data_IF_524109499726
#
_entry.id   IF_524109499726
#
_cell.length_a   1.000
_cell.length_b   1.000
_cell.length_c   1.000
_cell.angle_alpha   90.00
_cell.angle_beta   90.00
_cell.angle_gamma   90.00
#
_symmetry.space_group_name_H-M   'P 1'
#
loop_
_entity.id
_entity.type
_entity.pdbx_description
1 polymer ?
#
# COMPACT_ATOMS: atom_id res chain seq x y z
N UNK A 1 72.30 4.64 -22.21
CA UNK A 1 72.50 3.45 -22.71
C UNK A 1 70.90 2.97 -23.25
N UNK A 2 70.90 2.64 -24.10
CA UNK A 2 69.50 2.48 -24.97
C UNK A 2 70.39 1.14 -25.66
N UNK A 3 69.71 -0.01 -25.41
CA UNK A 3 69.35 -1.14 -26.11
C UNK A 3 68.71 -1.32 -27.15
N UNK A 4 69.14 -1.17 -28.63
CA UNK A 4 68.55 -1.22 -29.39
C UNK A 4 67.81 -2.88 -29.74
N UNK A 5 66.78 -3.37 -29.65
CA UNK A 5 66.13 -4.73 -29.43
C UNK A 5 66.76 -4.96 -31.24
N UNK A 6 67.72 -6.34 -31.06
CA UNK A 6 68.13 -6.87 -32.45
C UNK A 6 66.93 -6.99 -33.18
N UNK A 7 67.16 -6.60 -34.31
CA UNK A 7 66.00 -7.56 -35.98
C UNK A 7 65.69 -8.90 -35.88
N UNK A 8 66.36 -9.77 -35.51
CA UNK A 8 66.64 -10.91 -34.98
C UNK A 8 64.71 -11.41 -34.29
N UNK A 9 64.86 -10.74 -32.96
CA UNK A 9 63.99 -11.21 -32.21
C UNK A 9 62.68 -10.51 -32.40
N UNK A 10 62.38 -9.41 -33.51
CA UNK A 10 61.52 -8.66 -34.20
C UNK A 10 61.10 -9.86 -35.07
N UNK A 11 61.70 -10.45 -35.98
CA UNK A 11 61.43 -11.77 -36.76
C UNK A 11 60.98 -12.81 -36.18
N UNK A 12 61.32 -13.05 -35.24
CA UNK A 12 60.83 -14.47 -34.44
C UNK A 12 59.54 -14.29 -33.68
N UNK A 13 59.20 -12.71 -33.00
CA UNK A 13 58.06 -12.77 -32.50
C UNK A 13 56.42 -12.49 -33.95
N UNK A 14 57.25 -11.87 -34.99
CA UNK A 14 56.50 -12.19 -36.69
C UNK A 14 56.41 -13.40 -36.74
N UNK A 15 57.07 -14.05 -36.98
CA UNK A 15 56.74 -15.95 -37.50
C UNK A 15 55.87 -16.59 -36.12
N UNK A 16 55.81 -15.99 -34.59
CA UNK A 16 55.17 -16.76 -33.53
C UNK A 16 53.29 -16.02 -33.77
N UNK A 17 53.33 -14.76 -34.28
CA UNK A 17 52.34 -13.94 -34.90
C UNK A 17 51.43 -14.95 -35.69
N UNK A 18 52.37 -15.40 -36.65
CA UNK A 18 51.37 -16.09 -37.66
C UNK A 18 51.62 -17.02 -38.11
N UNK A 19 51.65 -17.92 -36.85
CA UNK A 19 52.05 -19.26 -36.64
C UNK A 19 50.38 -19.65 -36.58
N UNK A 20 49.64 -21.08 -37.67
CA UNK A 20 48.40 -21.35 -37.42
C UNK A 20 47.78 -21.49 -36.32
N UNK A 21 48.70 -21.81 -35.22
CA UNK A 21 48.13 -22.25 -34.16
C UNK A 21 47.73 -21.50 -33.31
N UNK A 22 48.54 -20.22 -33.44
CA UNK A 22 48.20 -18.90 -33.15
C UNK A 22 46.83 -18.31 -33.29
N UNK A 23 46.42 -18.38 -34.43
CA UNK A 23 45.10 -17.77 -34.80
C UNK A 23 44.00 -18.70 -34.50
N UNK A 24 44.10 -20.56 -34.66
CA UNK A 24 43.48 -21.06 -34.13
C UNK A 24 43.43 -20.67 -32.20
N UNK A 25 44.24 -20.70 -31.87
CA UNK A 25 43.97 -20.27 -29.86
C UNK A 25 42.97 -18.88 -30.44
N UNK A 26 43.35 -17.72 -30.63
CA UNK A 26 42.64 -16.72 -30.85
C UNK A 26 41.30 -16.67 -30.97
N UNK A 27 41.17 -17.77 -32.32
CA UNK A 27 39.65 -18.04 -32.86
C UNK A 27 38.81 -19.13 -31.28
N UNK A 28 39.52 -19.91 -31.01
CA UNK A 28 39.06 -20.75 -30.08
C UNK A 28 38.63 -19.95 -28.72
N UNK A 29 39.42 -18.89 -28.47
CA UNK A 29 39.17 -17.73 -27.43
C UNK A 29 38.05 -16.91 -27.75
N UNK A 30 37.80 -16.43 -28.92
CA UNK A 30 36.51 -15.98 -29.47
C UNK A 30 35.42 -16.72 -29.22
N UNK A 31 35.53 -17.82 -29.79
CA UNK A 31 34.01 -18.80 -29.50
C UNK A 31 34.30 -18.80 -27.78
N UNK A 32 35.22 -18.87 -27.40
CA UNK A 32 34.79 -19.01 -25.58
C UNK A 32 33.99 -17.71 -24.99
N UNK A 33 34.53 -16.12 -25.72
CA UNK A 33 33.75 -14.89 -25.00
C UNK A 33 32.47 -14.99 -25.74
N UNK A 34 32.16 -15.22 -26.81
CA UNK A 34 30.71 -15.73 -27.19
C UNK A 34 30.18 -16.22 -26.55
N UNK A 35 30.31 -17.66 -26.06
CA UNK A 35 29.68 -18.32 -25.50
C UNK A 35 29.37 -17.59 -24.27
N UNK A 36 30.51 -17.40 -22.90
CA UNK A 36 30.22 -16.84 -22.39
C UNK A 36 29.54 -15.21 -22.29
N UNK A 37 29.59 -14.72 -23.17
CA UNK A 37 28.54 -13.54 -23.78
C UNK A 37 27.17 -13.99 -23.60
N UNK A 38 26.52 -14.87 -24.07
CA UNK A 38 25.74 -15.69 -24.67
C UNK A 38 24.77 -16.56 -22.74
N UNK A 39 25.59 -16.78 -22.27
CA UNK A 39 25.78 -17.24 -20.65
C UNK A 39 25.32 -16.34 -19.89
N UNK A 40 26.11 -15.05 -20.08
CA UNK A 40 25.68 -14.11 -19.50
C UNK A 40 24.46 -13.19 -19.86
N UNK A 41 24.22 -13.35 -21.10
CA UNK A 41 23.12 -12.44 -21.23
C UNK A 41 21.33 -13.93 -20.97
N UNK A 42 21.73 -15.08 -20.97
CA UNK A 42 20.81 -15.85 -20.17
C UNK A 42 20.73 -15.71 -18.77
N UNK A 43 22.00 -15.62 -17.84
CA UNK A 43 21.82 -14.88 -16.62
C UNK A 43 21.01 -13.68 -15.94
N UNK A 44 21.38 -12.67 -17.22
CA UNK A 44 20.64 -11.57 -16.96
C UNK A 44 18.95 -11.54 -17.00
N UNK A 45 18.79 -12.45 -18.06
CA UNK A 45 17.28 -12.80 -17.91
C UNK A 45 16.58 -13.63 -16.96
N UNK A 46 17.69 -14.86 -16.52
CA UNK A 46 16.75 -15.38 -15.14
C UNK A 46 16.83 -14.28 -14.18
N UNK A 47 17.65 -13.32 -14.02
CA UNK A 47 17.73 -12.57 -12.90
C UNK A 47 16.35 -12.43 -12.84
N UNK A 48 15.94 -10.72 -13.96
CA UNK A 48 15.10 -10.21 -14.63
C UNK A 48 13.44 -10.82 -13.97
N UNK A 49 13.77 -12.22 -14.47
CA UNK A 49 12.37 -13.04 -14.07
C UNK A 49 12.28 -13.26 -12.99
N UNK A 50 13.46 -13.76 -12.22
CA UNK A 50 13.25 -13.75 -10.78
C UNK A 50 13.17 -13.20 -9.57
N UNK A 51 13.26 -11.35 -10.13
CA UNK A 51 13.14 -9.86 -9.15
C UNK A 51 11.77 -9.76 -9.69
N UNK A 52 11.08 -9.85 -10.95
CA UNK A 52 9.91 -9.88 -11.10
C UNK A 52 8.49 -11.25 -10.43
N UNK A 53 8.93 -11.99 -9.84
CA UNK A 53 8.47 -12.92 -9.60
C UNK A 53 9.02 -12.79 -7.77
N UNK A 54 10.31 -12.81 -7.59
CA UNK A 54 9.70 -11.99 -5.97
C UNK A 54 8.89 -10.68 -5.94
N UNK A 55 8.91 -9.79 -6.65
CA UNK A 55 7.72 -8.73 -6.75
C UNK A 55 6.53 -9.00 -6.40
N UNK A 56 5.58 -9.81 -7.52
CA UNK A 56 4.81 -10.44 -7.94
C UNK A 56 4.50 -11.14 -6.36
N UNK A 57 5.08 -11.87 -5.94
CA UNK A 57 5.04 -12.50 -4.67
C UNK A 57 4.98 -11.45 -3.18
N UNK A 58 5.53 -10.56 -3.35
CA UNK A 58 5.47 -9.16 -2.26
C UNK A 58 4.05 -9.04 -2.36
N UNK A 59 3.75 -8.45 -3.69
CA UNK A 59 2.44 -8.18 -4.11
C UNK A 59 0.85 -8.96 -3.29
N UNK A 60 1.57 -10.27 -3.79
CA UNK A 60 0.38 -11.32 -3.31
C UNK A 60 0.39 -11.13 -1.63
N UNK A 61 1.76 -11.13 -1.14
CA UNK A 61 1.72 -11.40 0.25
C UNK A 61 1.09 -10.30 1.39
N UNK A 62 1.20 -9.15 0.59
CA UNK A 62 0.79 -8.00 0.80
C UNK A 62 -0.78 -7.65 1.06
N UNK A 63 -1.22 -8.35 -0.35
CA UNK A 63 -2.83 -8.40 -0.59
C UNK A 63 -3.48 -9.58 0.37
N UNK A 64 -2.67 -10.69 0.76
CA UNK A 64 -2.81 -11.51 1.66
C UNK A 64 -3.15 -10.73 3.15
N UNK A 65 -1.81 -10.05 3.62
CA UNK A 65 -1.68 -9.52 4.99
C UNK A 65 -3.04 -8.52 5.09
N UNK A 66 -4.01 -8.53 4.24
CA UNK A 66 -4.69 -7.11 3.95
C UNK A 66 -5.99 -7.90 4.40
N UNK A 67 -5.90 -9.12 3.93
CA UNK A 67 -7.39 -9.79 3.66
C UNK A 67 -7.11 -10.50 5.33
N UNK A 68 -5.99 -10.88 5.90
CA UNK A 68 -6.19 -11.24 7.27
C UNK A 68 -6.24 -10.56 8.32
N UNK A 69 -5.97 -9.18 7.81
CA UNK A 69 -6.74 -8.09 9.21
C UNK A 69 -7.95 -7.97 9.05
N UNK A 70 -8.73 -7.69 7.71
CA UNK A 70 -10.37 -7.60 7.66
C UNK A 70 -10.73 -8.94 8.32
N UNK A 71 -10.15 -10.47 8.30
CA UNK A 71 -10.92 -11.37 9.55
C UNK A 71 -10.69 -11.23 10.38
N UNK A 72 -9.15 -10.87 11.03
CA UNK A 72 -9.30 -10.44 12.12
C UNK A 72 -10.14 -9.33 13.12
N UNK A 73 -10.49 -8.73 12.31
CA UNK A 73 -11.42 -7.50 12.53
C UNK A 73 -12.57 -8.20 12.19
N UNK A 74 -13.48 -9.18 11.37
CA UNK A 74 -14.56 -9.71 11.82
C UNK A 74 -14.29 -11.18 12.84
N UNK A 75 -13.50 -12.04 13.08
CA UNK A 75 -13.48 -12.31 14.50
C UNK A 75 -13.58 -11.25 15.86
N UNK A 76 -12.52 -10.75 15.77
CA UNK A 76 -12.99 -9.50 16.50
C UNK A 76 -14.81 -8.85 17.38
N UNK A 77 -14.96 -8.62 15.77
CA UNK A 77 -16.80 -8.41 15.46
C UNK A 77 -17.99 -9.48 16.36
N UNK A 78 -17.41 -10.82 15.77
CA UNK A 78 -18.04 -12.12 16.67
C UNK A 78 -17.86 -12.72 17.79
N UNK A 79 -16.73 -12.16 18.34
CA UNK A 79 -16.52 -12.63 19.89
C UNK A 79 -17.10 -11.67 20.14
N UNK A 80 -17.28 -10.32 20.07
CA UNK A 80 -18.04 -8.78 20.98
C UNK A 80 -19.37 -9.53 20.71
N UNK A 81 -20.23 -9.75 19.70
CA UNK A 81 -21.94 -10.15 19.68
C UNK A 81 -21.73 -11.49 20.49
N UNK A 82 -20.61 -12.71 20.44
CA UNK A 82 -21.19 -13.58 21.22
C UNK A 82 -21.17 -12.92 22.85
N UNK A 83 -20.36 -12.38 23.05
CA UNK A 83 -20.05 -11.95 24.56
C UNK A 83 -21.22 -11.02 25.23
N UNK A 84 -21.79 -10.08 23.50
CA UNK A 84 -22.83 -9.25 24.27
C UNK A 84 -24.47 -10.11 24.67
N UNK A 85 -24.12 -11.15 23.75
CA UNK A 85 -25.36 -12.29 23.31
C UNK A 85 -25.33 -12.82 24.83
N UNK A 86 -24.53 -13.66 25.73
CA UNK A 86 -24.43 -13.74 26.86
C UNK A 86 -24.40 -13.27 27.73
N UNK A 87 -23.80 -12.20 27.66
CA UNK A 87 -23.91 -11.13 29.07
C UNK A 87 -25.18 -10.36 29.02
N UNK A 88 -26.28 -10.26 28.19
CA UNK A 88 -27.72 -10.23 28.66
C UNK A 88 -28.40 -11.27 28.61
N UNK A 89 -27.93 -12.50 28.06
CA UNK A 89 -29.10 -13.80 28.78
C UNK A 89 -28.80 -14.06 30.16
N UNK A 90 -27.13 -13.73 30.71
CA UNK A 90 -27.22 -14.11 31.90
C UNK A 90 -27.90 -12.95 32.82
N UNK A 91 -28.16 -11.47 32.47
CA UNK A 91 -29.16 -10.61 32.75
C UNK A 91 -30.37 -10.71 32.87
N UNK A 92 -31.22 -10.99 32.02
CA UNK A 92 -32.46 -11.61 31.74
C UNK A 92 -33.14 -12.83 32.68
N UNK A 93 -31.49 -13.68 32.77
CA UNK A 93 -32.40 -15.25 33.49
C UNK A 93 -32.17 -14.72 35.26
N UNK A 94 -31.12 -13.54 35.36
CA UNK A 94 -30.72 -13.31 37.10
C UNK A 94 -32.00 -12.64 37.21
N UNK A 95 -32.40 -11.78 36.05
CA UNK A 95 -33.92 -10.97 36.60
C UNK A 95 -35.37 -11.92 36.97
N UNK A 96 -35.45 -13.04 36.02
CA UNK A 96 -36.51 -13.84 36.47
C UNK A 96 -36.15 -14.77 36.94
N UNK A 97 -34.76 -15.19 37.58
CA UNK A 97 -34.83 -15.96 39.28
C UNK A 97 -34.61 -15.25 39.98
N UNK A 98 -34.85 -13.63 39.90
CA UNK A 98 -34.82 -12.51 40.90
C UNK A 98 -36.56 -12.54 41.06
N UNK A 99 -37.06 -12.93 40.48
CA UNK A 99 -38.79 -12.47 40.63
C UNK A 99 -39.17 -14.12 41.39
N UNK A 100 -38.15 -15.03 40.81
CA UNK A 100 -38.76 -16.57 41.46
C UNK A 100 -38.31 -16.92 43.01
N UNK A 101 -37.67 -15.72 43.71
CA UNK A 101 -37.04 -15.53 45.05
C UNK A 101 -35.42 -16.41 45.12
N UNK A 102 -35.01 -16.70 44.42
CA UNK A 102 -33.55 -17.34 44.06
C UNK A 102 -32.43 -16.44 44.20
N UNK A 103 -32.51 -15.67 45.38
CA UNK A 103 -31.30 -14.30 45.26
C UNK A 103 -29.97 -14.78 44.88
N UNK A 104 -29.61 -15.78 45.68
CA UNK A 104 -28.25 -16.64 45.52
C UNK A 104 -27.85 -16.56 43.88
N UNK A 105 -28.39 -16.99 43.23
CA UNK A 105 -28.46 -17.47 42.24
C UNK A 105 -28.58 -16.72 41.21
N UNK A 106 -29.59 -15.34 41.37
CA UNK A 106 -29.91 -13.95 40.55
C UNK A 106 -28.72 -13.30 40.73
N UNK A 107 -28.20 -13.46 42.17
CA UNK A 107 -26.98 -12.26 42.42
C UNK A 107 -25.72 -12.61 41.34
N UNK A 108 -25.44 -13.95 41.73
CA UNK A 108 -24.35 -14.44 40.86
C UNK A 108 -24.07 -14.50 39.43
N UNK A 109 -25.41 -14.48 38.94
CA UNK A 109 -26.09 -14.38 37.30
C UNK A 109 -26.09 -13.04 37.07
N UNK A 110 -26.27 -12.07 37.52
CA UNK A 110 -26.42 -10.94 37.21
C UNK A 110 -24.54 -10.15 37.73
N UNK A 111 -24.20 -10.69 38.37
CA UNK A 111 -22.35 -10.16 38.60
C UNK A 111 -21.89 -10.85 37.12
N UNK A 112 -22.13 -12.19 36.80
CA UNK A 112 -21.01 -12.64 35.62
C UNK A 112 -22.04 -11.77 34.13
N UNK A 113 -23.20 -11.07 34.57
CA UNK A 113 -23.57 -10.62 33.17
C UNK A 113 -23.08 -9.47 33.22
N UNK A 114 -22.65 -8.63 34.33
CA UNK A 114 -22.52 -6.92 34.33
C UNK A 114 -20.70 -7.90 33.79
N UNK A 115 -19.91 -8.75 34.52
CA UNK A 115 -18.54 -8.38 34.07
C UNK A 115 -18.51 -8.99 32.47
N UNK A 116 -19.25 -9.87 32.17
CA UNK A 116 -19.37 -9.97 30.45
C UNK A 116 -19.69 -8.63 29.87
N UNK A 117 -20.73 -7.73 30.60
CA UNK A 117 -20.83 -6.17 29.59
C UNK A 117 -19.59 -5.24 29.60
N UNK A 118 -18.73 -5.84 30.93
CA UNK A 118 -17.91 -4.39 31.36
C UNK A 118 -16.56 -5.05 30.05
N UNK A 119 -16.56 -6.32 30.10
CA UNK A 119 -15.78 -6.80 28.44
C UNK A 119 -15.92 -6.21 27.62
N UNK A 120 -17.31 -6.72 27.13
CA UNK A 120 -17.71 -5.41 26.06
C UNK A 120 -17.26 -4.00 26.04
N UNK A 121 -17.73 -3.28 26.60
CA UNK A 121 -17.26 -2.22 26.85
C UNK A 121 -15.93 -1.35 26.41
N UNK A 122 -14.77 -2.81 27.21
CA UNK A 122 -13.43 -2.35 26.95
C UNK A 122 -13.16 -2.64 25.39
N UNK A 123 -13.92 -4.10 24.88
CA UNK A 123 -13.68 -4.22 23.23
C UNK A 123 -14.62 -3.23 22.30
N UNK A 124 -15.55 -2.57 22.71
CA UNK A 124 -16.14 -1.44 22.26
C UNK A 124 -15.31 -0.47 21.76
N UNK A 125 -14.44 -0.33 23.27
CA UNK A 125 -13.60 1.00 23.02
C UNK A 125 -12.24 0.86 22.13
N UNK A 126 -11.84 -0.29 22.43
CA UNK A 126 -11.32 0.15 21.34
C UNK A 126 -10.43 -0.35 19.63
N UNK A 127 -12.11 -0.78 18.95
CA UNK A 127 -12.55 -0.97 18.06
C UNK A 127 -12.83 0.33 17.19
N UNK A 128 -12.10 1.01 16.30
CA UNK A 128 -12.24 1.71 15.39
C UNK A 128 -13.45 2.24 14.91
N UNK A 129 -14.32 1.41 14.48
CA UNK A 129 -15.55 1.25 14.05
C UNK A 129 -16.50 2.03 15.04
N UNK A 130 -16.49 1.74 16.26
CA UNK A 130 -17.02 2.22 17.30
C UNK A 130 -17.02 4.03 17.76
N UNK A 131 -15.72 4.37 16.88
CA UNK A 131 -14.79 6.02 17.02
C UNK A 131 -16.05 6.63 16.35
N UNK A 132 -16.15 6.09 14.93
CA UNK A 132 -17.37 6.68 13.95
C UNK A 132 -19.15 6.57 14.29
N UNK A 133 -19.31 5.23 14.97
CA UNK A 133 -20.37 5.58 15.73
C UNK A 133 -20.80 6.31 16.73
N UNK A 134 -19.97 6.71 17.57
CA UNK A 134 -19.50 7.62 18.83
C UNK A 134 -19.69 8.66 17.90
N UNK A 135 -18.70 9.65 16.95
CA UNK A 135 -18.65 10.40 16.37
C UNK A 135 -20.38 11.18 15.98
N UNK A 136 -20.80 9.69 15.27
CA UNK A 136 -22.66 10.03 14.71
C UNK A 136 -23.33 10.18 15.82
N UNK A 137 -23.50 8.86 16.76
CA UNK A 137 -23.93 9.21 18.02
C UNK A 137 -24.15 11.02 19.19
N UNK A 138 -23.16 11.17 18.77
CA UNK A 138 -22.91 12.64 19.78
C UNK A 138 -23.48 13.88 19.07
N UNK A 139 -23.20 13.45 17.14
CA UNK A 139 -24.34 14.57 16.50
C UNK A 139 -25.39 14.22 16.43
N UNK A 140 -25.71 13.40 16.17
CA UNK A 140 -27.57 13.07 16.94
C UNK A 140 -27.93 13.30 18.37
N UNK A 141 -26.95 12.78 19.41
CA UNK A 141 -27.16 13.26 20.92
C UNK A 141 -27.41 14.90 20.69
N UNK A 142 -26.39 15.49 20.56
CA UNK A 142 -26.65 17.04 20.38
C UNK A 142 -27.86 17.64 19.86
N UNK A 143 -28.29 17.30 18.59
CA UNK A 143 -29.32 17.36 18.13
C UNK A 143 -31.02 16.91 18.74
N UNK A 144 -31.03 16.32 20.07
CA UNK A 144 -32.17 16.16 20.74
C UNK A 144 -31.55 16.48 21.82
N UNK A 145 -30.75 17.01 22.41
CA UNK A 145 -30.05 17.51 23.90
C UNK A 145 -30.37 19.21 23.29
N UNK A 146 -29.96 19.38 22.68
CA UNK A 146 -30.57 21.12 22.11
C UNK A 146 -31.99 21.71 22.17
N UNK A 147 -32.60 21.04 23.03
CA UNK A 147 -33.63 21.98 23.26
C UNK A 147 -33.61 22.89 24.17
N UNK A 148 -33.77 24.34 23.76
CA UNK A 148 -33.77 25.22 24.58
C UNK A 148 -32.70 25.83 25.41
N UNK A 149 -31.85 26.83 24.87
CA UNK A 149 -31.09 27.67 25.08
C UNK A 149 -31.12 28.70 23.84
N UNK A 150 -31.88 29.88 24.40
CA UNK A 150 -32.12 30.67 23.18
C UNK A 150 -31.15 31.41 22.73
N UNK A 151 -30.32 31.96 21.79
CA UNK A 151 -29.04 33.04 21.97
C UNK A 151 -28.24 32.22 20.94
N UNK A 152 -27.93 31.31 19.55
CA UNK A 152 -26.90 31.68 18.88
C UNK A 152 -27.31 31.87 17.96
N UNK A 153 -27.54 32.98 17.41
CA UNK A 153 -27.38 33.92 16.21
C UNK A 153 -27.00 32.96 14.87
N UNK A 154 -28.16 32.07 13.95
CA UNK A 154 -27.68 31.79 12.83
C UNK A 154 -26.54 31.80 12.47
N UNK A 155 -25.37 30.81 12.18
CA UNK A 155 -24.67 31.13 10.59
C UNK A 155 -25.37 30.97 9.60
N UNK A 156 -25.78 32.07 8.85
CA UNK A 156 -27.00 31.78 7.36
C UNK A 156 -26.11 31.06 6.77
N UNK A 157 -26.70 29.78 6.04
CA UNK A 157 -25.87 29.16 4.94
C UNK A 157 -25.30 29.84 3.92
N UNK A 158 -26.06 31.35 3.97
CA UNK A 158 -25.32 32.18 2.96
C UNK A 158 -24.15 32.68 2.74
N UNK A 159 -23.54 32.41 4.02
CA UNK A 159 -21.79 33.18 4.36
C UNK A 159 -21.06 32.16 3.77
N UNK A 160 -21.21 30.80 3.23
CA UNK A 160 -20.52 29.62 2.57
C UNK A 160 -19.75 30.30 1.41
N UNK A 161 -20.82 31.25 0.39
CA UNK A 161 -20.31 31.73 -0.99
C UNK A 161 -19.78 32.62 -0.77
N UNK A 162 -18.97 33.74 0.18
CA UNK A 162 -18.25 34.56 -0.22
C UNK A 162 -16.87 33.89 0.31
N UNK A 163 -16.93 32.74 1.41
CA UNK A 163 -15.56 32.65 1.62
C UNK A 163 -14.83 31.37 0.58
N UNK A 164 -15.44 31.38 -0.22
CA UNK A 164 -15.00 30.40 -1.77
C UNK A 164 -14.72 31.78 -2.43
N UNK A 165 -15.47 32.56 -2.69
CA UNK A 165 -15.22 33.60 -3.22
C UNK A 165 -13.45 34.59 -3.29
N UNK A 166 -13.02 34.65 -1.99
CA UNK A 166 -12.15 35.17 -1.24
C UNK A 166 -10.67 33.99 -1.39
N UNK A 167 -11.00 32.95 -1.03
CA UNK A 167 -9.67 31.92 -1.61
C UNK A 167 -9.64 31.32 -3.46
N UNK A 168 -10.63 31.88 -3.62
CA UNK A 168 -10.52 31.65 -5.68
C UNK A 168 -9.65 32.79 -5.97
N UNK A 169 -9.46 34.40 -5.20
CA UNK A 169 -9.11 35.00 -5.77
C UNK A 169 -7.44 35.35 -5.07
N UNK A 170 -7.21 34.35 -3.84
CA UNK A 170 -6.05 34.83 -3.40
C UNK A 170 -5.26 33.32 -4.01
N UNK A 171 -6.04 32.48 -4.94
CA UNK A 171 -5.24 31.48 -5.87
C UNK A 171 -4.63 31.76 -6.94
N UNK A 172 -5.52 32.87 -7.69
CA UNK A 172 -5.31 33.35 -8.89
C UNK A 172 -4.07 34.66 -8.77
N UNK A 173 -4.30 35.28 -7.45
CA UNK A 173 -3.19 36.39 -7.61
C UNK A 173 -1.59 35.44 -7.00
N UNK A 174 -1.71 34.20 -6.72
CA UNK A 174 -0.52 33.62 -6.30
C UNK A 174 0.06 32.48 -7.77
N UNK A 175 -1.26 32.67 -9.12
CA UNK A 175 0.05 31.76 -10.39
C UNK A 175 0.35 32.91 -11.36
N UNK A 176 0.26 34.07 -11.32
CA UNK A 176 0.78 35.03 -11.86
C UNK A 176 2.70 35.79 -11.95
N UNK A 177 2.94 34.92 -10.55
CA UNK A 177 4.12 35.32 -9.88
C UNK A 177 5.01 33.56 -10.58
N UNK A 178 5.12 32.92 -11.01
CA UNK A 178 5.77 31.62 -11.52
C UNK A 178 6.11 31.39 -12.70
N UNK A 179 5.30 32.33 -13.53
CA UNK A 179 5.92 31.90 -15.22
C UNK A 179 7.24 33.07 -15.60
N UNK A 180 7.87 32.99 -15.09
CA UNK A 180 9.34 33.61 -15.46
C UNK A 180 10.84 33.11 -15.44
N UNK A 181 11.11 32.32 -15.45
CA UNK A 181 12.29 31.64 -15.70
C UNK A 181 12.32 30.95 -16.93
N UNK A 182 12.77 30.56 -17.67
CA UNK A 182 13.96 30.36 -19.01
C UNK A 182 13.82 28.41 -18.78
N UNK A 183 13.63 28.04 -19.66
CA UNK A 183 14.23 27.33 -21.02
C UNK A 183 13.72 26.62 -21.84
N UNK A 184 12.91 27.29 -22.97
CA UNK A 184 14.06 26.83 -24.20
C UNK A 184 14.86 25.75 -24.76
N UNK A 185 14.25 25.18 -25.69
CA UNK A 185 15.19 23.35 -25.89
C UNK A 185 14.23 22.56 -26.82
N UNK A 186 13.65 22.83 -27.87
CA UNK A 186 13.98 22.32 -28.85
C UNK A 186 14.65 20.90 -29.25
N UNK A 187 14.06 20.35 -29.48
CA UNK A 187 14.05 19.15 -30.68
C UNK A 187 13.10 18.32 -31.02
N UNK A 188 12.54 18.30 -32.03
CA UNK A 188 11.74 17.26 -33.24
C UNK A 188 12.25 15.83 -33.17
N UNK A 189 11.95 14.93 -32.32
CA UNK A 189 12.28 13.62 -33.50
C UNK A 189 10.94 12.95 -33.53
N UNK A 190 10.72 12.72 -34.84
CA UNK A 190 9.88 11.28 -35.32
C UNK A 190 8.34 10.65 -34.84
N UNK A 191 7.19 10.84 -35.74
CA UNK A 191 7.10 10.35 -37.01
C UNK A 191 7.35 8.37 -36.15
N UNK A 192 5.84 8.48 -36.00
CA UNK A 192 5.01 7.25 -37.03
C UNK A 192 5.32 5.42 -36.82
N UNK A 193 4.23 4.99 -36.86
CA UNK A 193 3.99 4.11 -36.96
C UNK A 193 2.56 3.55 -37.15
N UNK A 194 1.80 3.49 -38.19
CA UNK A 194 0.38 2.63 -38.51
C UNK A 194 0.52 1.49 -38.82
N UNK A 195 -0.02 0.79 -38.76
CA UNK A 195 -0.30 -0.58 -39.10
C UNK A 195 -1.13 -1.62 -37.96
N UNK A 196 -1.80 -2.59 -37.76
CA UNK A 196 -2.85 -2.77 -39.57
C UNK A 196 -3.98 -3.97 -38.65
N UNK A 197 -5.45 -3.63 -38.41
CA UNK A 197 -6.18 -4.62 -39.14
C UNK A 197 -5.88 -5.88 -39.45
N UNK A 198 -6.52 -7.10 -38.87
CA UNK A 198 -7.14 -7.90 -39.82
C UNK A 198 -7.88 -8.93 -38.31
N UNK A 199 -8.92 -9.08 -38.42
CA UNK A 199 -10.11 -10.15 -39.25
C UNK A 199 -8.94 -11.43 -39.03
N UNK A 200 -9.69 -12.51 -38.23
CA UNK A 200 -10.47 -13.71 -38.72
C UNK A 200 -10.58 -14.75 -37.71
N UNK A 201 -11.44 -15.41 -37.77
CA UNK A 201 -11.96 -16.69 -36.53
C UNK A 201 -13.54 -16.30 -35.92
#
# INVERSE_FOLDING_TARGET
MSRIPSPWNTARMVGLLGDEEFVDALTNVEGTIEEVNETLDRVETVEDEAAQAVHEANETLTAVDQRLAKVDETISLLEAKIEAGFSLAFLLVAANLYVQGDLVLAATLALLGVLGAGALVSTARTLPQVQKLRQLGGAAYDRFNGVDEDDREFPTIFDGAEARRRSRRARTASADDEDGAATEGDSDEARGTAASTQSSG
#
